data_IF_556500564546
#
_entry.id   IF_556500564546
#
_cell.length_a   1.000
_cell.length_b   1.000
_cell.length_c   1.000
_cell.angle_alpha   90.00
_cell.angle_beta   90.00
_cell.angle_gamma   90.00
#
_symmetry.space_group_name_H-M   'P 1'
#
loop_
_entity.id
_entity.type
_entity.pdbx_description
1 polymer ?
#
# COMPACT_ATOMS: atom_id res chain seq x y z
N UNK A 1 -11.99 -26.54 30.23
CA UNK A 1 -12.71 -25.32 31.14
C UNK A 1 -12.34 -25.55 32.77
N UNK A 2 -12.09 -26.55 33.29
CA UNK A 2 -11.69 -26.75 34.84
C UNK A 2 -10.71 -26.30 35.06
N UNK A 3 -9.29 -26.48 34.16
CA UNK A 3 -7.86 -25.99 34.59
C UNK A 3 -7.86 -24.34 34.47
N UNK A 4 -8.66 -23.64 33.39
CA UNK A 4 -8.31 -22.33 33.61
C UNK A 4 -9.44 -21.74 34.76
N UNK A 5 -10.09 -21.90 35.19
CA UNK A 5 -11.65 -21.68 36.25
C UNK A 5 -10.21 -21.62 37.37
N UNK A 6 -9.34 -22.66 37.94
CA UNK A 6 -8.12 -23.40 39.13
C UNK A 6 -7.17 -21.94 38.58
N UNK A 7 -6.97 -21.90 37.88
CA UNK A 7 -5.71 -20.44 37.24
C UNK A 7 -6.26 -19.42 37.61
N UNK A 8 -7.24 -18.89 36.79
CA UNK A 8 -8.15 -17.58 37.07
C UNK A 8 -8.36 -17.67 38.97
N UNK A 9 -9.16 -18.61 39.47
CA UNK A 9 -9.03 -17.83 40.88
C UNK A 9 -7.29 -18.10 42.01
N UNK A 10 -7.08 -18.76 41.50
CA UNK A 10 -5.18 -18.84 41.94
C UNK A 10 -5.02 -17.47 41.92
N UNK A 11 -4.77 -16.92 40.09
CA UNK A 11 -4.10 -15.73 40.32
C UNK A 11 -4.79 -14.47 40.85
N UNK A 12 -6.26 -14.76 41.58
CA UNK A 12 -7.55 -13.92 42.09
C UNK A 12 -6.92 -13.66 43.72
N UNK A 13 -6.19 -15.09 44.25
CA UNK A 13 -6.19 -15.06 45.62
C UNK A 13 -4.66 -15.17 46.20
N UNK A 14 -3.73 -14.86 44.97
CA UNK A 14 -2.20 -14.77 45.24
C UNK A 14 -2.44 -13.23 45.30
N UNK A 15 -1.77 -12.79 46.40
CA UNK A 15 -1.58 -11.37 46.76
C UNK A 15 -2.02 -10.51 45.37
N UNK A 16 -2.08 -9.20 44.74
CA UNK A 16 -2.77 -8.12 44.37
C UNK A 16 -1.34 -8.28 43.35
N UNK A 17 -0.02 -8.59 43.17
CA UNK A 17 0.95 -8.37 42.80
C UNK A 17 1.03 -9.26 41.40
N UNK A 18 0.40 -10.09 41.17
CA UNK A 18 0.33 -11.28 40.26
C UNK A 18 -0.39 -10.47 39.33
N UNK A 19 -1.41 -10.04 39.36
CA UNK A 19 -2.70 -9.69 38.41
C UNK A 19 -1.88 -8.40 37.69
N UNK A 20 -2.06 -7.60 38.65
CA UNK A 20 -0.89 -6.25 38.23
C UNK A 20 -0.04 -6.83 37.05
N UNK A 21 1.34 -7.89 37.66
CA UNK A 21 2.35 -8.18 36.14
C UNK A 21 1.74 -8.77 35.28
N UNK A 22 0.83 -9.70 35.43
CA UNK A 22 0.11 -10.33 33.66
C UNK A 22 -0.76 -8.90 32.90
N UNK A 23 -1.33 -8.02 33.89
CA UNK A 23 -2.07 -6.77 33.16
C UNK A 23 -1.16 -6.11 32.54
N UNK A 24 -0.21 -5.55 33.06
CA UNK A 24 0.81 -4.31 33.11
C UNK A 24 2.18 -5.12 31.51
N UNK A 25 1.83 -6.93 31.33
CA UNK A 25 2.59 -7.38 30.46
C UNK A 25 1.95 -7.34 29.27
N UNK A 26 0.66 -8.03 29.89
CA UNK A 26 -0.46 -8.09 28.46
C UNK A 26 -0.41 -6.56 27.57
N UNK A 27 -1.07 -5.38 28.14
CA UNK A 27 -1.19 -4.40 28.02
C UNK A 27 0.18 -4.36 27.37
N UNK A 28 1.39 -3.42 27.45
CA UNK A 28 2.45 -3.50 27.01
C UNK A 28 2.84 -4.71 25.71
N UNK A 29 2.71 -5.96 25.69
CA UNK A 29 2.70 -6.36 24.63
C UNK A 29 1.65 -6.31 23.59
N UNK A 30 0.33 -5.58 24.21
CA UNK A 30 -0.63 -5.81 23.26
C UNK A 30 -0.67 -4.38 21.84
N UNK A 31 -0.10 -3.35 22.96
CA UNK A 31 0.21 -2.10 22.47
C UNK A 31 1.58 -2.14 21.12
N UNK A 32 2.35 -2.84 22.05
CA UNK A 32 3.85 -3.07 20.83
C UNK A 32 3.34 -3.94 19.65
N UNK A 33 2.40 -4.85 19.73
CA UNK A 33 2.31 -5.84 18.73
C UNK A 33 0.80 -5.21 17.84
N UNK A 34 0.42 -4.35 18.64
CA UNK A 34 -0.68 -2.81 17.50
C UNK A 34 0.27 -2.34 16.49
N UNK A 35 1.73 -1.20 17.20
CA UNK A 35 2.63 -0.41 16.87
C UNK A 35 3.43 -1.58 15.66
N UNK A 36 3.79 -2.30 15.63
CA UNK A 36 5.00 -3.33 15.07
C UNK A 36 3.51 -3.71 13.72
N UNK A 37 2.47 -4.16 13.93
CA UNK A 37 1.58 -4.01 12.55
C UNK A 37 1.06 -3.25 12.04
N UNK A 38 0.73 -2.26 12.71
CA UNK A 38 1.03 -0.73 12.07
C UNK A 38 2.17 -1.00 11.19
N UNK A 39 3.31 -0.52 11.22
CA UNK A 39 4.42 -0.62 10.56
C UNK A 39 4.38 -1.69 9.76
N UNK A 40 4.02 -3.15 10.20
CA UNK A 40 4.01 -4.25 8.91
C UNK A 40 3.06 -3.65 7.74
N UNK A 41 1.70 -3.15 8.13
CA UNK A 41 1.20 -2.87 7.22
C UNK A 41 1.85 -1.82 6.53
N UNK A 42 2.22 -0.51 6.70
CA UNK A 42 2.83 0.62 6.23
C UNK A 42 4.35 0.07 5.27
N UNK A 43 4.65 -1.31 5.84
CA UNK A 43 6.02 -2.08 4.53
C UNK A 43 5.10 -3.06 3.68
N UNK A 44 3.94 -2.91 3.56
CA UNK A 44 3.17 -4.07 3.12
C UNK A 44 2.60 -3.08 1.23
N UNK A 45 2.87 -1.37 1.54
CA UNK A 45 2.29 -1.16 0.43
C UNK A 45 2.57 -1.52 -1.13
N UNK A 46 1.93 -1.60 -1.96
CA UNK A 46 1.88 -1.76 -3.18
C UNK A 46 2.44 -3.84 -3.33
N UNK A 47 2.70 -3.97 -2.76
CA UNK A 47 3.16 -5.51 -2.89
C UNK A 47 1.61 -6.43 -3.25
N UNK A 48 0.47 -5.82 -3.82
CA UNK A 48 -0.43 -6.98 -4.11
C UNK A 48 -0.13 -6.51 -5.58
N UNK A 49 0.58 -5.73 -6.35
CA UNK A 49 0.71 -5.95 -7.90
C UNK A 49 1.42 -7.40 -8.05
N UNK A 50 1.13 -7.93 -9.04
CA UNK A 50 1.85 -8.94 -9.76
C UNK A 50 3.29 -8.41 -10.22
N UNK A 51 3.95 -9.05 -9.91
CA UNK A 51 5.78 -9.11 -9.99
C UNK A 51 6.12 -7.62 -9.48
N UNK A 52 5.35 -6.65 -8.47
CA UNK A 52 5.72 -5.28 -8.33
C UNK A 52 7.49 -4.89 -8.14
N UNK A 53 8.60 -5.87 -8.07
CA UNK A 53 9.69 -5.84 -8.55
C UNK A 53 10.37 -5.31 -9.51
N UNK A 54 9.38 -4.85 -10.40
CA UNK A 54 9.38 -5.08 -11.93
C UNK A 54 8.23 -3.66 -12.11
N UNK A 55 7.53 -3.20 -11.22
CA UNK A 55 6.71 -2.49 -11.22
C UNK A 55 7.39 -0.53 -11.20
N UNK A 56 7.53 -0.02 -11.85
CA UNK A 56 8.11 1.34 -11.73
C UNK A 56 7.19 2.86 -11.77
N UNK A 57 7.41 3.49 -11.43
CA UNK A 57 6.27 4.70 -11.64
C UNK A 57 7.55 6.04 -12.22
N UNK A 58 7.32 7.04 -12.80
CA UNK A 58 7.76 8.01 -13.43
C UNK A 58 7.53 9.33 -12.56
N UNK A 59 8.17 9.92 -12.77
CA UNK A 59 8.33 10.85 -11.76
C UNK A 59 9.11 12.01 -12.70
N UNK A 60 8.52 13.43 -12.72
CA UNK A 60 9.04 14.33 -13.22
C UNK A 60 9.69 15.19 -12.19
N UNK A 61 11.02 16.19 -12.89
CA UNK A 61 11.25 17.19 -11.68
C UNK A 61 11.30 18.12 -12.95
N UNK A 62 10.76 19.52 -12.59
CA UNK A 62 10.44 20.56 -13.31
C UNK A 62 11.22 21.71 -13.05
N UNK A 63 11.75 22.49 -13.78
CA UNK A 63 13.04 23.70 -13.67
C UNK A 63 12.31 25.26 -14.21
N UNK A 64 11.98 26.51 -13.59
CA UNK A 64 11.74 27.71 -13.98
C UNK A 64 12.29 28.36 -13.41
N UNK A 65 12.52 29.36 -14.18
CA UNK A 65 13.61 30.98 -13.74
C UNK A 65 14.69 30.62 -12.69
N UNK A 66 15.44 29.36 -12.90
CA UNK A 66 16.37 28.90 -11.95
C UNK A 66 16.22 28.22 -10.88
N UNK A 67 15.09 28.25 -10.55
CA UNK A 67 14.46 27.05 -9.69
C UNK A 67 14.31 25.61 -9.98
N UNK A 68 14.74 24.58 -9.78
CA UNK A 68 14.17 23.80 -9.61
C UNK A 68 13.12 22.71 -8.48
N UNK A 69 11.89 22.15 -8.80
CA UNK A 69 11.06 22.07 -7.95
C UNK A 69 11.21 20.41 -6.86
N UNK A 70 10.51 20.55 -6.91
CA UNK A 70 10.74 18.91 -5.69
C UNK A 70 9.96 17.55 -6.65
N UNK A 71 10.61 16.57 -7.14
CA UNK A 71 10.04 15.49 -7.63
C UNK A 71 8.41 15.31 -7.98
N UNK A 72 7.68 15.29 -8.57
CA UNK A 72 5.88 15.35 -8.55
C UNK A 72 5.82 14.05 -9.68
N UNK A 73 4.64 13.22 -9.49
CA UNK A 73 4.28 12.29 -9.90
C UNK A 73 3.44 13.01 -11.20
N UNK A 74 3.56 14.15 -11.19
CA UNK A 74 2.98 13.94 -12.85
C UNK A 74 3.57 14.28 -13.68
N UNK A 75 3.36 13.68 -15.02
CA UNK A 75 4.03 13.95 -16.12
C UNK A 75 3.06 14.57 -17.36
N UNK A 76 4.00 14.78 -18.27
CA UNK A 76 3.23 14.39 -19.42
C UNK A 76 2.44 13.05 -20.38
N UNK A 77 1.18 13.52 -20.59
CA UNK A 77 0.48 12.42 -21.51
C UNK A 77 1.83 11.26 -21.74
N UNK A 78 1.84 11.38 -23.23
CA UNK A 78 2.76 10.36 -23.76
C UNK A 78 3.71 10.00 -23.14
N UNK A 79 4.75 10.17 -22.22
CA UNK A 79 5.90 9.72 -21.45
C UNK A 79 5.84 8.20 -21.58
N UNK A 80 5.02 7.71 -21.13
CA UNK A 80 5.06 6.35 -21.10
C UNK A 80 4.71 5.28 -22.37
N UNK A 81 4.17 5.63 -23.70
CA UNK A 81 4.06 5.42 -24.85
C UNK A 81 5.41 5.62 -25.45
N UNK A 82 5.84 7.00 -25.06
CA UNK A 82 7.59 7.12 -25.85
C UNK A 82 8.39 5.98 -24.97
N UNK A 83 8.37 5.89 -23.99
CA UNK A 83 8.98 5.20 -23.28
C UNK A 83 8.95 3.44 -23.93
N UNK A 84 7.73 2.96 -24.07
CA UNK A 84 7.56 1.89 -24.60
C UNK A 84 8.39 1.70 -26.07
N UNK A 85 7.99 2.52 -26.78
CA UNK A 85 8.74 2.64 -28.17
C UNK A 85 9.96 2.48 -28.26
N UNK A 86 10.52 3.20 -27.73
CA UNK A 86 12.39 3.27 -27.22
C UNK A 86 12.91 2.48 -26.24
N UNK A 87 12.15 1.62 -25.86
CA UNK A 87 12.88 0.60 -24.89
C UNK A 87 12.35 -0.85 -24.92
N UNK A 88 11.79 -1.32 -26.06
CA UNK A 88 11.03 -2.13 -26.01
C UNK A 88 11.64 -3.92 -25.30
N UNK A 89 12.96 -3.46 -25.53
CA UNK A 89 13.99 -4.81 -24.90
C UNK A 89 14.04 -4.77 -23.46
N UNK A 90 13.75 -3.23 -23.18
CA UNK A 90 13.56 -3.21 -21.62
C UNK A 90 12.20 -3.60 -20.67
N UNK A 91 11.21 -2.68 -21.94
CA UNK A 91 10.18 -2.25 -20.91
C UNK A 91 9.07 -3.72 -21.76
N UNK A 92 7.90 -4.01 -20.84
CA UNK A 92 7.08 -5.34 -21.24
C UNK A 92 6.28 -4.03 -21.48
N UNK A 93 5.66 -3.18 -21.13
CA UNK A 93 4.49 -2.68 -20.52
C UNK A 93 4.59 -1.45 -20.04
N UNK A 94 3.52 0.02 -20.58
CA UNK A 94 3.63 1.31 -20.04
C UNK A 94 2.59 1.76 -19.99
N UNK A 95 1.76 2.38 -19.19
CA UNK A 95 0.63 3.13 -19.27
C UNK A 95 0.79 4.43 -18.67
N UNK A 96 -0.13 5.49 -19.01
CA UNK A 96 -0.31 6.36 -18.32
C UNK A 96 -1.51 6.62 -18.15
N UNK A 97 -2.28 7.20 -16.83
CA UNK A 97 -3.58 7.75 -16.42
C UNK A 97 -4.12 8.78 -15.29
N UNK A 98 -5.14 9.53 -15.48
CA UNK A 98 -5.58 10.49 -14.98
C UNK A 98 -6.61 10.21 -14.17
N UNK A 99 -7.42 11.01 -12.94
CA UNK A 99 -8.19 11.08 -12.15
C UNK A 99 -9.03 11.82 -12.32
N UNK A 100 -9.06 12.45 -13.59
CA UNK A 100 -10.27 14.20 -13.76
C UNK A 100 -11.34 13.77 -13.97
N UNK A 101 -11.64 12.51 -13.67
CA UNK A 101 -13.70 12.00 -13.37
C UNK A 101 -13.52 11.97 -12.26
N UNK A 102 -14.07 13.10 -11.47
CA UNK A 102 -14.36 13.36 -9.89
C UNK A 102 -15.92 12.75 -9.64
N UNK A 103 -16.55 12.86 -10.61
CA UNK A 103 -17.98 13.19 -10.33
C UNK A 103 -18.62 11.46 -10.07
N UNK A 104 -19.75 11.75 -9.32
CA UNK A 104 -20.13 10.14 -9.06
C UNK A 104 -20.72 9.64 -10.29
N UNK A 105 -20.52 7.96 -9.96
CA UNK A 105 -21.72 6.51 -11.39
C UNK A 105 -22.72 7.04 -10.64
N UNK A 106 -23.72 6.46 -11.69
CA UNK A 106 -25.46 5.93 -11.48
C UNK A 106 -25.52 4.88 -11.93
N UNK A 107 -26.46 3.53 -11.39
CA UNK A 107 -27.11 2.99 -12.07
C UNK A 107 -28.69 3.08 -11.93
N UNK A 108 -29.77 3.42 -13.10
CA UNK A 108 -30.23 3.73 -12.49
C UNK A 108 -30.42 5.25 -12.06
N UNK A 109 -31.33 5.30 -10.93
CA UNK A 109 -31.63 6.60 -9.93
C UNK A 109 -30.26 6.40 -8.73
N UNK A 110 -29.90 5.15 -8.54
CA UNK A 110 -28.77 5.40 -7.63
C UNK A 110 -27.31 5.51 -7.84
N UNK A 111 -27.31 6.29 -6.83
CA UNK A 111 -25.82 6.86 -6.90
C UNK A 111 -24.40 6.37 -6.20
N UNK A 112 -23.71 5.97 -6.68
CA UNK A 112 -22.42 5.39 -6.29
C UNK A 112 -21.22 6.67 -6.15
N UNK A 113 -20.29 6.58 -5.34
CA UNK A 113 -19.59 7.23 -4.97
C UNK A 113 -17.94 6.59 -5.10
N UNK A 114 -17.13 6.32 -6.21
CA UNK A 114 -15.86 5.46 -6.25
C UNK A 114 -14.86 6.37 -7.20
N UNK A 115 -13.66 5.32 -6.74
CA UNK A 115 -12.43 6.49 -7.56
C UNK A 115 -12.52 5.76 -8.19
N UNK A 116 -11.93 6.93 -9.49
CA UNK A 116 -12.09 6.41 -10.83
C UNK A 116 -10.49 6.71 -11.67
N UNK A 117 -10.41 6.07 -12.63
CA UNK A 117 -9.45 6.72 -13.18
C UNK A 117 -9.52 6.88 -14.91
N UNK A 118 -8.71 7.01 -15.20
CA UNK A 118 -9.17 7.08 -17.05
C UNK A 118 -7.76 6.76 -17.84
N UNK A 119 -7.53 5.82 -17.98
CA UNK A 119 -6.53 4.98 -18.53
C UNK A 119 -6.55 4.39 -19.89
N UNK A 120 -5.58 3.99 -20.57
CA UNK A 120 -5.22 3.19 -21.93
C UNK A 120 -5.28 1.62 -21.73
N UNK A 121 -5.46 1.01 -22.21
CA UNK A 121 -5.56 -0.17 -22.98
C UNK A 121 -4.52 -1.26 -22.31
N UNK A 122 -3.40 -0.62 -21.96
CA UNK A 122 -2.18 -1.26 -21.17
C UNK A 122 -2.40 -1.30 -19.39
N UNK A 123 -3.37 -0.42 -18.95
CA UNK A 123 -2.87 0.17 -17.75
C UNK A 123 -2.82 -1.55 -16.84
N UNK A 124 -4.15 -2.31 -17.06
CA UNK A 124 -4.33 -3.75 -16.51
C UNK A 124 -2.61 -4.56 -16.09
N UNK A 125 -2.20 -4.22 -17.68
CA UNK A 125 -1.07 -5.20 -18.12
C UNK A 125 -0.36 -4.71 -16.90
N UNK A 126 0.19 -3.50 -17.25
CA UNK A 126 1.23 -2.93 -16.98
C UNK A 126 0.67 -2.56 -14.77
N UNK A 127 0.00 -2.30 -14.44
CA UNK A 127 -0.26 -2.20 -12.89
C UNK A 127 -0.08 -4.10 -12.35
N UNK A 128 -0.32 -5.19 -13.57
CA UNK A 128 -0.36 -6.76 -12.69
C UNK A 128 -1.55 -6.87 -12.04
N UNK A 129 -2.76 -6.28 -12.62
CA UNK A 129 -3.90 -6.29 -11.85
C UNK A 129 -4.55 -7.45 -12.44
N UNK A 130 -5.53 -8.42 -11.39
CA UNK A 130 -5.81 -9.52 -12.47
C UNK A 130 -7.36 -8.87 -12.98
N UNK A 131 -7.40 -9.43 -14.24
CA UNK A 131 -9.20 -9.14 -14.77
C UNK A 131 -9.71 -10.27 -14.99
N UNK A 132 -11.12 -10.28 -14.19
CA UNK A 132 -11.99 -10.96 -14.14
C UNK A 132 -12.87 -11.55 -15.20
N UNK A 133 -13.26 -10.20 -16.12
CA UNK A 133 -14.10 -10.70 -17.06
C UNK A 133 -13.40 -9.73 -18.16
N UNK A 134 -13.55 -9.70 -19.22
CA UNK A 134 -13.46 -8.90 -20.60
C UNK A 134 -11.56 -8.61 -21.01
N UNK A 135 -11.43 -8.11 -22.16
CA UNK A 135 -10.60 -7.82 -22.74
C UNK A 135 -10.08 -6.19 -22.59
N UNK A 136 -9.15 -6.00 -21.58
CA UNK A 136 -8.79 -4.63 -21.61
C UNK A 136 -8.17 -4.39 -22.82
N UNK A 137 -6.82 -5.01 -23.62
CA UNK A 137 -5.88 -4.63 -24.19
C UNK A 137 -7.06 -4.13 -25.48
N UNK A 138 -8.31 -4.45 -25.99
CA UNK A 138 -9.29 -4.54 -26.63
C UNK A 138 -10.51 -3.32 -26.29
N UNK A 139 -10.75 -3.71 -25.16
CA UNK A 139 -12.23 -3.01 -25.06
C UNK A 139 -11.63 -1.64 -24.78
N UNK A 140 -10.41 -1.07 -23.94
CA UNK A 140 -10.29 0.37 -23.47
C UNK A 140 -10.01 1.03 -24.51
N UNK A 141 -9.90 0.46 -26.16
CA UNK A 141 -9.75 1.61 -26.91
C UNK A 141 -10.22 1.96 -27.51
N UNK A 142 -11.92 1.80 -26.85
CA UNK A 142 -13.05 1.93 -27.05
C UNK A 142 -13.25 3.40 -26.43
N UNK A 143 -14.11 3.84 -26.96
CA UNK A 143 -14.79 5.09 -26.10
C UNK A 143 -16.46 4.50 -25.32
N UNK A 144 -16.35 5.38 -24.07
CA UNK A 144 -17.68 5.08 -23.22
C UNK A 144 -17.40 3.76 -22.44
N UNK A 145 -16.47 3.14 -22.30
CA UNK A 145 -16.07 1.88 -22.08
C UNK A 145 -15.74 1.93 -20.60
N UNK A 146 -16.23 1.24 -19.43
CA UNK A 146 -15.60 1.27 -18.32
C UNK A 146 -15.33 -0.34 -17.80
N UNK A 147 -14.05 -0.25 -17.02
CA UNK A 147 -13.93 -1.92 -16.08
C UNK A 147 -14.24 -1.30 -14.61
N UNK A 148 -14.96 -2.37 -13.91
CA UNK A 148 -15.29 -1.83 -12.74
C UNK A 148 -14.30 -3.25 -11.62
N UNK A 149 -14.20 -3.03 -10.51
CA UNK A 149 -13.48 -3.46 -9.47
C UNK A 149 -15.02 -4.81 -8.95
N UNK A 150 -14.67 -5.48 -8.52
CA UNK A 150 -15.12 -6.97 -8.15
C UNK A 150 -16.67 -6.47 -7.25
N UNK A 151 -15.68 -5.68 -6.60
CA UNK A 151 -16.69 -4.96 -5.03
C UNK A 151 -17.60 -3.95 -5.93
N UNK A 152 -17.38 -3.15 -6.28
CA UNK A 152 -17.75 -2.29 -7.02
C UNK A 152 -19.44 -2.82 -8.01
N UNK A 153 -18.99 -3.94 -8.84
CA UNK A 153 -19.81 -4.59 -9.77
C UNK A 153 -21.05 -4.84 -9.04
N UNK A 154 -20.50 -5.71 -7.48
CA UNK A 154 -21.14 -6.25 -6.65
C UNK A 154 -21.97 -5.42 -5.83
N UNK A 155 -21.38 -4.17 -5.38
CA UNK A 155 -21.99 -2.98 -5.16
C UNK A 155 -23.52 -2.98 -5.46
N UNK A 156 -23.24 -2.50 -7.72
CA UNK A 156 -24.21 -1.95 -8.56
C UNK A 156 -25.35 -3.14 -8.86
N UNK A 157 -24.94 -4.07 -9.25
CA UNK A 157 -25.27 -5.08 -9.74
C UNK A 157 -25.76 -6.29 -9.14
N UNK A 158 -25.81 -6.44 -7.56
CA UNK A 158 -25.88 -7.53 -6.87
C UNK A 158 -25.16 -8.98 -7.51
N UNK A 159 -26.09 -10.18 -7.65
CA UNK A 159 -25.59 -11.37 -8.54
C UNK A 159 -26.18 -11.09 -10.00
N UNK A 160 -26.21 -9.96 -10.67
CA UNK A 160 -26.40 -10.19 -11.75
C UNK A 160 -25.04 -9.90 -12.69
N UNK A 161 -24.81 -10.79 -13.85
CA UNK A 161 -24.08 -10.22 -14.74
C UNK A 161 -23.67 -8.86 -14.89
N UNK A 162 -22.53 -8.30 -14.72
CA UNK A 162 -22.43 -6.55 -15.15
C UNK A 162 -22.50 -6.34 -16.49
N UNK A 163 -21.78 -7.32 -17.22
CA UNK A 163 -21.59 -7.25 -18.37
C UNK A 163 -22.00 -6.77 -19.75
N UNK A 164 -22.16 -5.15 -20.51
CA UNK A 164 -23.41 -4.90 -21.42
C UNK A 164 -23.74 -4.12 -20.84
N UNK A 165 -23.76 -4.39 -19.35
CA UNK A 165 -24.76 -2.86 -18.62
C UNK A 165 -24.79 -1.73 -18.63
N UNK A 166 -25.12 -0.80 -18.88
CA UNK A 166 -24.89 0.80 -18.87
C UNK A 166 -25.32 1.97 -17.83
N UNK A 167 -23.80 2.09 -17.08
CA UNK A 167 -24.34 2.96 -16.38
C UNK A 167 -23.99 4.54 -16.64
N UNK A 168 -23.92 5.79 -15.66
CA UNK A 168 -23.96 6.57 -16.36
C UNK A 168 -23.07 7.48 -15.40
N UNK A 169 -21.62 8.36 -15.94
CA UNK A 169 -20.95 9.26 -15.01
C UNK A 169 -21.57 10.58 -14.90
N UNK A 170 -21.89 11.39 -13.84
CA UNK A 170 -22.71 12.54 -13.67
C UNK A 170 -24.22 12.64 -14.20
N UNK A 171 -24.60 11.24 -14.50
CA UNK A 171 -26.17 11.79 -15.47
C UNK A 171 -25.93 11.99 -17.07
N UNK A 172 -24.54 12.25 -17.69
CA UNK A 172 -24.22 13.32 -18.90
C UNK A 172 -23.54 11.95 -19.57
N UNK A 173 -23.06 10.91 -19.14
CA UNK A 173 -22.10 10.08 -19.78
C UNK A 173 -22.27 8.66 -19.84
N UNK A 174 -22.96 8.52 -20.93
CA UNK A 174 -23.37 6.59 -20.54
C UNK A 174 -21.94 5.89 -20.97
N UNK A 175 -21.62 4.98 -19.93
CA UNK A 175 -20.82 3.75 -19.93
C UNK A 175 -21.19 2.57 -20.00
N UNK A 176 -20.56 1.71 -20.82
CA UNK A 176 -21.00 0.57 -21.28
C UNK A 176 -19.67 -0.47 -20.18
N UNK A 177 -20.12 -1.30 -19.08
CA UNK A 177 -19.41 -1.80 -18.67
C UNK A 177 -18.91 -3.03 -19.48
N UNK A 178 -17.67 -3.24 -19.54
CA UNK A 178 -17.38 -4.08 -20.05
C UNK A 178 -16.02 -5.46 -19.77
N UNK A 179 -15.53 -5.46 -18.58
CA UNK A 179 -15.19 -5.49 -18.03
C UNK A 179 -15.20 -5.73 -15.95
N UNK A 180 -15.16 -6.83 -15.35
CA UNK A 180 -14.41 -6.67 -13.94
C UNK A 180 -12.98 -7.18 -13.61
N UNK A 181 -12.63 -6.58 -12.74
CA UNK A 181 -11.30 -6.83 -12.07
C UNK A 181 -10.98 -6.88 -10.62
N UNK A 182 -10.27 -7.98 -10.38
CA UNK A 182 -9.80 -7.89 -8.94
C UNK A 182 -9.82 -6.91 -7.78
N UNK A 183 -10.38 -6.81 -6.72
CA UNK A 183 -10.29 -5.85 -5.49
C UNK A 183 -8.81 -5.77 -5.50
N UNK A 184 -8.58 -4.51 -5.37
CA UNK A 184 -7.39 -4.12 -5.10
C UNK A 184 -7.30 -3.27 -3.34
N UNK A 185 -6.44 -4.57 -2.71
CA UNK A 185 -6.59 -4.12 -1.50
C UNK A 185 -6.33 -2.42 -0.53
N UNK A 186 -6.28 -2.26 0.67
CA UNK A 186 -6.34 -0.78 0.76
C UNK A 186 -5.06 -0.71 1.20
N UNK A 187 -4.04 -1.14 1.00
CA UNK A 187 -2.60 -1.00 1.18
C UNK A 187 -1.90 -1.23 -0.48
N UNK A 188 -2.51 -0.54 -1.15
CA UNK A 188 -2.20 0.24 -2.58
C UNK A 188 -2.31 1.79 -2.60
N UNK A 189 -0.94 2.26 -3.42
CA UNK A 189 -0.72 3.37 -3.72
C UNK A 189 -1.86 3.80 -5.11
N UNK A 190 -2.02 2.68 -6.40
CA UNK A 190 -3.04 3.19 -7.16
C UNK A 190 -4.25 2.50 -6.87
N UNK A 191 -5.46 2.45 -6.58
CA UNK A 191 -6.92 1.44 -5.89
C UNK A 191 -8.25 1.97 -6.54
N UNK A 192 -8.22 2.50 -8.20
CA UNK A 192 -9.42 3.10 -8.72
C UNK A 192 -10.14 1.38 -8.34
N UNK A 193 -11.67 2.12 -8.51
CA UNK A 193 -12.86 1.05 -8.25
C UNK A 193 -13.52 1.42 -10.00
N UNK A 194 -13.00 2.00 -10.28
CA UNK A 194 -13.79 1.99 -12.03
C UNK A 194 -12.19 2.98 -12.50
N UNK A 195 -12.27 2.04 -14.10
CA UNK A 195 -11.38 2.41 -15.32
C UNK A 195 -12.45 2.77 -16.28
N UNK A 196 -11.84 4.29 -17.01
CA UNK A 196 -12.80 4.26 -17.84
C UNK A 196 -11.94 4.46 -18.65
N UNK A 197 -11.88 4.06 -19.91
CA UNK A 197 -11.30 3.98 -21.36
C UNK A 197 -10.91 5.78 -21.92
N UNK A 198 -9.62 5.66 -21.98
CA UNK A 198 -9.03 6.76 -22.27
C UNK A 198 -9.43 7.78 -23.61
N UNK A 199 -9.82 7.01 -24.43
CA UNK A 199 -10.86 7.64 -25.47
C UNK A 199 -12.21 8.50 -25.40
N UNK A 200 -13.02 7.69 -24.24
CA UNK A 200 -13.77 8.67 -24.32
C UNK A 200 -13.60 9.95 -23.28
N UNK A 201 -12.64 10.05 -23.16
CA UNK A 201 -12.01 11.37 -22.68
C UNK A 201 -11.49 12.21 -23.84
N UNK A 202 -10.72 11.90 -24.58
CA UNK A 202 -10.14 12.39 -26.08
C UNK A 202 -11.60 12.58 -26.67
N UNK A 203 -12.34 11.76 -26.64
CA UNK A 203 -13.74 12.05 -27.99
C UNK A 203 -14.16 13.70 -27.22
N UNK A 204 -14.51 13.86 -26.51
CA UNK A 204 -15.07 15.16 -25.42
C UNK A 204 -14.13 16.21 -25.84
N UNK A 205 -12.86 16.24 -26.14
CA UNK A 205 -11.77 17.32 -25.97
C UNK A 205 -11.38 17.35 -24.96
N UNK A 206 -11.52 16.42 -23.58
CA UNK A 206 -11.35 16.63 -22.43
C UNK A 206 -9.60 16.34 -22.30
N UNK A 207 -8.97 17.10 -21.76
CA UNK A 207 -7.59 17.07 -20.70
C UNK A 207 -6.70 17.20 -22.17
N UNK A 208 -5.19 17.77 -21.82
CA UNK A 208 -4.38 17.54 -22.75
C UNK A 208 -3.13 16.35 -22.60
N UNK A 209 -2.79 15.91 -23.57
CA UNK A 209 -2.34 14.16 -23.97
C UNK A 209 -1.31 14.51 -24.86
N UNK A 210 -0.54 15.94 -24.66
CA UNK A 210 0.81 16.30 -25.30
C UNK A 210 2.32 16.41 -24.47
N UNK A 211 3.12 16.77 -25.51
CA UNK A 211 4.42 17.01 -24.69
C UNK A 211 4.46 18.86 -24.50
N UNK A 212 3.23 19.41 -24.73
CA UNK A 212 3.26 20.89 -24.50
C UNK A 212 2.25 21.09 -23.31
N UNK A 213 2.41 20.73 -21.81
CA UNK A 213 1.90 20.85 -20.38
C UNK A 213 0.86 19.83 -20.44
N UNK A 214 -0.02 19.79 -19.81
CA UNK A 214 -0.85 19.14 -19.73
C UNK A 214 -0.18 17.64 -18.50
N UNK A 215 0.59 18.15 -17.61
CA UNK A 215 0.95 17.67 -16.52
C UNK A 215 0.38 17.21 -15.09
N UNK A 216 -0.61 16.09 -16.23
CA UNK A 216 -1.94 15.64 -14.90
C UNK A 216 -1.67 14.70 -15.08
N UNK A 217 -0.20 13.47 -15.78
CA UNK A 217 -0.83 12.02 -15.82
C UNK A 217 0.28 11.82 -15.28
N UNK A 218 -0.42 10.16 -14.65
CA UNK A 218 0.56 9.52 -13.60
C UNK A 218 0.56 8.64 -14.27
N UNK A 219 2.39 7.91 -14.42
CA UNK A 219 2.85 7.37 -15.56
C UNK A 219 3.57 5.92 -14.78
N UNK A 220 3.59 4.92 -15.73
CA UNK A 220 4.18 3.30 -15.12
C UNK A 220 4.68 3.00 -15.92
N UNK A 221 5.49 2.01 -15.66
CA UNK A 221 6.49 1.19 -16.83
C UNK A 221 6.38 -0.14 -15.41
N UNK A 222 6.39 -1.35 -16.78
CA UNK A 222 6.93 -3.06 -16.52
C UNK A 222 7.91 -2.90 -17.07
N UNK A 223 9.08 -3.38 -16.27
CA UNK A 223 10.22 -3.81 -17.06
C UNK A 223 9.78 -5.51 -17.16
N UNK A 224 10.87 -5.87 -18.28
CA UNK A 224 11.03 -7.40 -18.49
C UNK A 224 11.86 -7.86 -17.20
N UNK A 225 11.25 -9.11 -16.64
CA UNK A 225 11.83 -9.80 -15.60
C UNK A 225 13.55 -9.94 -17.05
N UNK A 226 14.92 -9.41 -15.63
CA UNK A 226 16.06 -9.71 -16.14
C UNK A 226 16.39 -8.44 -16.49
N UNK A 227 15.80 -7.44 -17.38
CA UNK A 227 16.16 -6.39 -17.62
C UNK A 227 16.55 -5.08 -17.28
N UNK A 228 18.05 -4.78 -17.88
CA UNK A 228 19.02 -3.55 -16.97
C UNK A 228 18.05 -2.43 -16.91
N UNK A 229 17.18 -1.74 -15.91
CA UNK A 229 16.20 -1.08 -15.62
C UNK A 229 17.44 0.48 -15.55
N UNK A 230 18.75 0.29 -15.10
CA UNK A 230 19.70 1.75 -15.51
C UNK A 230 19.85 1.92 -16.83
N UNK A 231 19.48 1.45 -18.00
CA UNK A 231 19.54 1.93 -19.29
C UNK A 231 18.09 3.25 -19.60
N UNK A 232 16.89 2.55 -18.91
CA UNK A 232 16.06 3.45 -19.60
C UNK A 232 16.29 4.94 -18.79
N UNK A 233 16.70 4.49 -17.38
CA UNK A 233 17.00 6.12 -16.62
C UNK A 233 17.76 7.26 -17.26
N UNK A 234 18.89 6.22 -17.28
CA UNK A 234 20.35 6.75 -18.05
C UNK A 234 19.53 7.89 -19.59
N UNK A 235 18.78 7.19 -20.10
CA UNK A 235 18.42 7.56 -21.74
C UNK A 235 17.21 8.48 -21.48
N UNK A 236 16.69 8.24 -20.25
CA UNK A 236 14.86 9.07 -19.80
C UNK A 236 15.37 10.55 -20.41
N UNK A 237 16.11 10.97 -20.07
CA UNK A 237 15.95 12.44 -20.31
C UNK A 237 16.34 12.77 -21.71
N UNK A 238 17.16 12.15 -22.35
CA UNK A 238 17.80 12.23 -23.60
C UNK A 238 15.81 12.26 -24.81
N UNK A 239 15.47 11.37 -24.13
CA UNK A 239 14.21 10.62 -25.12
C UNK A 239 13.34 11.78 -24.53
N UNK A 240 12.88 12.18 -23.80
CA UNK A 240 12.25 13.49 -23.24
C UNK A 240 12.55 14.58 -24.31
N UNK A 241 13.90 15.20 -24.59
CA UNK A 241 14.70 16.22 -25.36
C UNK A 241 13.84 16.30 -26.74
N UNK A 242 13.99 14.49 -27.40
CA UNK A 242 13.40 14.26 -28.73
C UNK A 242 12.23 14.59 -28.95
N UNK A 243 11.17 14.43 -28.25
CA UNK A 243 9.95 14.57 -28.13
C UNK A 243 9.64 16.17 -27.99
N UNK A 244 9.63 16.59 -26.75
CA UNK A 244 9.25 17.72 -26.29
C UNK A 244 10.22 19.16 -27.21
N UNK A 245 9.72 20.30 -27.43
CA UNK A 245 9.84 20.92 -28.42
C UNK A 245 10.78 21.72 -27.38
N UNK A 246 12.26 22.33 -28.02
CA UNK A 246 13.56 22.68 -27.41
C UNK A 246 13.14 24.54 -26.65
N UNK A 247 12.08 25.13 -27.59
CA UNK A 247 11.73 26.24 -27.13
C UNK A 247 10.55 25.90 -25.70
N UNK A 248 9.80 24.77 -25.35
CA UNK A 248 9.75 24.45 -23.97
C UNK A 248 10.28 24.39 -23.00
N UNK A 249 11.28 23.54 -23.34
CA UNK A 249 12.45 23.40 -22.39
C UNK A 249 13.23 24.51 -21.70
N UNK A 250 13.75 26.02 -22.70
CA UNK A 250 13.84 26.69 -21.98
C UNK A 250 13.24 27.71 -21.12
N UNK A 251 11.49 27.33 -21.29
CA UNK A 251 10.80 28.17 -20.28
C UNK A 251 10.53 27.49 -19.06
N UNK A 252 10.57 26.12 -19.16
CA UNK A 252 10.33 25.42 -17.81
C UNK A 252 11.16 23.97 -18.71
N UNK A 253 12.14 23.82 -17.59
CA UNK A 253 13.12 22.40 -18.04
C UNK A 253 11.95 20.97 -17.13
N UNK A 254 12.14 20.52 -18.22
CA UNK A 254 11.74 18.96 -17.33
C UNK A 254 12.44 17.69 -17.88
N UNK A 255 12.70 17.20 -16.68
CA UNK A 255 13.72 15.74 -16.53
C UNK A 255 12.58 14.81 -15.94
N UNK A 256 12.66 13.76 -15.95
CA UNK A 256 12.33 12.71 -15.17
C UNK A 256 12.85 11.42 -14.90
N UNK A 257 12.82 11.13 -14.01
CA UNK A 257 13.38 9.62 -13.44
C UNK A 257 12.39 8.20 -13.27
N UNK A 258 12.88 6.74 -13.01
CA UNK A 258 11.97 5.84 -12.06
C UNK A 258 12.47 5.93 -10.90
N UNK A 259 11.26 5.15 -10.92
CA UNK A 259 11.56 5.03 -9.35
C UNK A 259 10.49 3.52 -8.82
N UNK A 260 11.26 2.69 -7.85
CA UNK A 260 10.28 1.17 -7.96
C UNK A 260 9.14 1.42 -7.20
N UNK A 261 8.21 0.91 -7.41
CA UNK A 261 6.68 1.31 -6.88
C UNK A 261 6.92 0.82 -5.60
N UNK A 262 7.62 0.18 -5.18
CA UNK A 262 7.49 -0.41 -3.20
C UNK A 262 8.57 0.32 -2.66
N UNK A 263 9.15 1.97 -3.38
CA UNK A 263 9.69 2.23 -2.74
C UNK A 263 9.01 3.87 -2.91
N UNK A 264 7.85 4.06 -3.56
CA UNK A 264 7.16 5.55 -3.78
C UNK A 264 6.38 5.64 -2.48
N UNK A 265 5.95 4.88 -1.93
CA UNK A 265 4.99 4.84 -0.89
C UNK A 265 6.00 5.08 0.49
N UNK A 266 6.81 4.61 0.86
CA UNK A 266 7.84 4.08 1.76
C UNK A 266 8.76 4.71 1.93
N UNK A 267 9.10 6.11 1.26
CA UNK A 267 9.75 6.87 1.16
C UNK A 267 9.37 8.20 1.06
N UNK A 268 8.34 8.08 1.47
CA UNK A 268 7.89 9.23 1.65
C UNK A 268 8.16 9.99 2.78
N UNK A 269 8.25 11.21 3.17
CA UNK A 269 9.10 11.76 4.13
C UNK A 269 7.94 11.56 5.54
N UNK A 270 6.83 11.81 5.47
CA UNK A 270 6.18 12.00 6.19
C UNK A 270 5.50 10.05 6.75
N UNK A 271 5.45 9.51 5.82
CA UNK A 271 5.59 8.18 6.09
C UNK A 271 6.70 7.31 6.74
N UNK A 272 7.65 7.79 6.34
CA UNK A 272 9.00 7.42 6.92
C UNK A 272 9.17 7.65 8.51
N UNK A 273 9.34 8.87 7.85
CA UNK A 273 8.99 9.33 9.90
C UNK A 273 8.05 8.68 11.07
N UNK A 274 6.52 8.89 10.23
CA UNK A 274 5.66 8.17 10.93
C UNK A 274 6.00 6.47 11.50
N UNK A 275 6.84 5.63 10.47
CA UNK A 275 6.86 4.37 10.72
C UNK A 275 8.40 4.58 11.77
N UNK A 276 9.36 5.11 11.21
CA UNK A 276 10.46 5.40 12.73
C UNK A 276 9.80 5.72 13.93
N UNK A 277 9.07 6.86 14.09
CA UNK A 277 8.08 6.84 15.44
C UNK A 277 7.71 5.86 15.70
N UNK A 278 7.03 5.21 15.18
CA UNK A 278 5.84 3.88 15.79
C UNK A 278 6.62 2.73 16.26
N UNK A 279 7.86 2.48 15.03
CA UNK A 279 9.15 1.42 15.44
C UNK A 279 9.71 1.92 16.77
N UNK A 280 10.17 2.71 17.33
CA UNK A 280 10.65 3.33 18.04
C UNK A 280 9.94 3.43 19.47
N UNK A 281 9.06 3.59 19.65
CA UNK A 281 7.71 3.74 20.48
C UNK A 281 7.44 1.68 21.07
N UNK A 282 7.57 1.39 19.38
CA UNK A 282 6.76 -0.07 19.74
C UNK A 282 7.88 -0.66 20.56
N UNK A 283 9.32 -0.45 20.56
CA UNK A 283 10.55 -1.11 21.14
C UNK A 283 10.79 -0.68 22.45
N UNK A 284 10.63 0.88 22.71
CA UNK A 284 10.38 1.17 24.31
C UNK A 284 9.27 1.37 25.24
N UNK A 285 8.31 1.00 24.51
CA UNK A 285 6.82 0.61 25.58
C UNK A 285 7.17 -1.40 25.77
N UNK A 286 7.77 -2.04 24.69
CA UNK A 286 8.00 -3.45 25.23
C UNK A 286 8.85 -3.35 25.74
N UNK A 287 10.16 -2.71 26.12
CA UNK A 287 11.32 -2.66 26.78
C UNK A 287 10.87 -2.20 28.38
N UNK A 288 9.90 -1.26 28.68
CA UNK A 288 9.31 -0.70 29.82
C UNK A 288 8.22 -2.04 30.64
N UNK A 289 7.78 -2.83 29.49
CA UNK A 289 6.73 -3.87 29.72
C UNK A 289 7.77 -4.97 30.16
N UNK A 290 9.19 -5.39 29.82
CA UNK A 290 10.06 -6.21 30.11
C UNK A 290 10.19 -5.74 31.35
N UNK A 291 10.99 -4.69 31.30
CA UNK A 291 11.77 -4.11 32.52
C UNK A 291 10.85 -4.46 33.59
N UNK A 292 9.23 -3.90 34.03
CA UNK A 292 7.88 -3.74 35.00
C UNK A 292 8.11 -5.53 35.51
N UNK A 293 7.85 -6.14 34.24
CA UNK A 293 7.32 -7.66 34.56
C UNK A 293 9.04 -8.44 35.45
N UNK A 294 10.12 -7.77 35.06
CA UNK A 294 11.14 -8.18 35.45
C UNK A 294 11.15 -7.68 37.29
N UNK A 295 11.21 -6.60 37.26
CA UNK A 295 10.85 -5.96 38.46
C UNK A 295 10.16 -6.58 39.50
N UNK A 296 8.87 -6.63 39.02
CA UNK A 296 8.01 -7.10 39.90
C UNK A 296 7.96 -9.14 40.09
N UNK A 297 8.56 -9.20 39.53
CA UNK A 297 9.34 -10.96 39.30
C UNK A 297 10.43 -11.44 40.58
N UNK A 298 11.38 -10.13 40.54
CA UNK A 298 12.25 -10.23 41.51
C UNK A 298 11.55 -9.65 42.65
N UNK A 299 10.99 -8.83 43.12
CA UNK A 299 10.41 -7.64 44.35
C UNK A 299 9.81 -9.29 44.47
N UNK A 300 8.97 -10.46 44.26
CA UNK A 300 8.29 -11.62 44.61
C UNK A 300 8.86 -12.59 44.94
N UNK A 301 10.23 -12.35 44.63
CA UNK A 301 11.49 -13.95 45.15
C UNK A 301 11.35 -13.20 46.48
N UNK A 302 11.67 -11.79 46.95
CA UNK A 302 11.99 -11.38 47.91
C UNK A 302 11.36 -11.94 49.35
N UNK A 303 9.61 -12.02 48.61
CA UNK A 303 8.67 -12.47 50.17
C UNK A 303 9.17 -13.93 50.00
N UNK A 304 9.01 -14.88 48.88
CA UNK A 304 9.46 -16.54 48.56
C UNK A 304 10.76 -16.78 49.78
N UNK A 305 11.64 -15.90 50.07
CA UNK A 305 13.23 -16.02 50.63
C UNK A 305 13.11 -16.67 51.38
N UNK A 306 12.55 -16.42 52.66
CA UNK A 306 12.06 -17.02 53.98
C UNK A 306 11.43 -18.41 54.05
N UNK A 307 10.46 -18.95 52.96
CA UNK A 307 10.36 -20.00 52.22
C UNK A 307 11.06 -20.68 51.83
N UNK A 308 12.31 -20.50 51.39
CA UNK A 308 13.06 -20.84 50.44
C UNK A 308 14.10 -21.08 51.32
N UNK A 309 14.32 -20.43 52.86
CA UNK A 309 15.42 -20.39 53.72
C UNK A 309 14.91 -21.76 54.64
N UNK A 310 13.33 -22.09 54.66
CA UNK A 310 13.32 -23.11 55.42
C UNK A 310 13.25 -24.06 54.87
N UNK A 311 12.89 -24.19 53.48
CA UNK A 311 13.34 -25.93 53.20
C UNK A 311 14.82 -26.20 52.95
N UNK A 312 15.61 -24.79 52.75
CA UNK A 312 16.95 -25.30 52.45
C UNK A 312 17.75 -25.93 54.32
N UNK A 313 17.00 -25.19 55.40
CA UNK A 313 17.59 -25.86 56.68
C UNK A 313 16.60 -27.02 56.72
N UNK A 314 15.77 -27.66 55.97
CA UNK A 314 15.25 -28.61 55.97
C UNK A 314 16.25 -29.79 54.95
N UNK A 315 17.55 -29.61 54.79
CA UNK A 315 18.17 -30.28 54.07
C UNK A 315 17.96 -30.58 52.21
N UNK A 316 16.64 -29.51 51.85
CA UNK A 316 16.14 -29.78 49.97
C UNK A 316 17.63 -28.64 49.72
N UNK A 317 18.06 -30.16 48.21
CA UNK A 317 19.30 -29.70 47.45
C UNK A 317 18.48 -28.06 46.16
N UNK A 318 20.03 -27.83 45.87
CA UNK A 318 19.52 -26.89 45.28
C UNK A 318 18.69 -27.00 43.72
N UNK A 319 18.82 -28.24 43.43
CA UNK A 319 17.97 -28.75 42.19
C UNK A 319 16.58 -28.80 42.55
N UNK A 320 16.27 -29.47 43.69
CA UNK A 320 14.70 -29.46 44.25
C UNK A 320 14.29 -27.87 44.29
N UNK A 321 15.07 -26.98 45.03
CA UNK A 321 14.73 -25.81 44.87
C UNK A 321 13.94 -25.49 44.05
N UNK A 322 15.20 -25.10 42.43
CA UNK A 322 15.31 -24.40 41.26
C UNK A 322 13.97 -25.13 40.89
N UNK A 323 13.60 -26.53 41.04
CA UNK A 323 12.47 -27.39 40.14
C UNK A 323 10.91 -26.95 41.12
N UNK A 324 11.28 -26.07 42.15
CA UNK A 324 10.19 -25.69 43.07
C UNK A 324 9.57 -23.98 42.56
N UNK A 325 10.42 -23.78 42.06
CA UNK A 325 10.50 -22.32 41.83
C UNK A 325 10.38 -21.83 40.08
N UNK A 326 10.29 -23.24 39.97
CA UNK A 326 9.99 -22.90 37.98
C UNK A 326 8.47 -23.76 37.88
N UNK A 327 8.06 -24.43 38.73
CA UNK A 327 6.74 -25.26 39.04
C UNK A 327 5.91 -23.74 39.45
N UNK A 328 6.42 -23.20 40.48
CA UNK A 328 5.27 -21.91 40.91
C UNK A 328 5.69 -20.89 39.80
N UNK A 329 6.48 -20.67 38.72
CA UNK A 329 6.42 -19.14 38.25
C UNK A 329 4.82 -19.69 37.11
N UNK A 330 5.02 -20.77 36.55
CA UNK A 330 4.27 -21.41 35.43
C UNK A 330 2.79 -21.39 36.13
N UNK A 331 2.35 -21.26 37.40
CA UNK A 331 0.98 -21.07 37.98
C UNK A 331 0.95 -19.94 38.65
#
# INVERSE_FOLDING_TARGET
MKQIYYVIRTLLRGHGSNVIKILSLALGLTMSILLFARVAFEQSFDKCFKDYDNLYQIFSVFSANGQTFEPQEMNCGPVAGAIQENFPKEVEAATSYCVWMSAPLYYGSVRFEANKVTADSLFFQTMGIDVLSGVPEKELMQKDVVFLSDRLARKMFDQENPIGKVISYNKEIELTVKGTYADIPENATVRPDAVISLPTVWSRGWGNYSWRGGDSWIAFIRFRPGADKSVVNARLNDLIKKYRPAEDQKVVGYTAFVKPIRDVYREEPDVKRMRNIMSILGIIILFIATLNYVLISISSLSYRAKAIGVHKCSGAGSGKILGMLDRKSVV
#
